data_IF_916022945669
#
_entry.id   IF_916022945669
#
_cell.length_a   1.000
_cell.length_b   1.000
_cell.length_c   1.000
_cell.angle_alpha   90.00
_cell.angle_beta   90.00
_cell.angle_gamma   90.00
#
_symmetry.space_group_name_H-M   'P 1'
#
loop_
_entity.id
_entity.type
_entity.pdbx_description
1 polymer ?
#
# COMPACT_ATOMS: atom_id res chain seq x y z
N UNK A 1 -17.84 -14.75 5.11
CA UNK A 1 -18.12 -13.65 4.41
C UNK A 1 -19.24 -14.77 3.39
N UNK A 2 -19.94 -13.62 2.69
CA UNK A 2 -21.28 -14.59 2.26
C UNK A 2 -21.32 -15.63 0.96
N UNK A 3 -19.98 -14.65 0.26
CA UNK A 3 -19.26 -15.28 -0.91
C UNK A 3 -18.09 -16.14 -0.93
N UNK A 4 -17.37 -16.47 -0.24
CA UNK A 4 -16.30 -17.78 -0.13
C UNK A 4 -16.15 -18.74 -0.86
N UNK A 5 -17.70 -19.43 -1.27
CA UNK A 5 -17.88 -20.46 -2.28
C UNK A 5 -18.33 -20.35 -3.57
N UNK A 6 -18.41 -18.98 -3.40
CA UNK A 6 -18.97 -18.67 -4.90
C UNK A 6 -18.03 -19.03 -5.65
N UNK A 7 -18.26 -20.02 -6.72
CA UNK A 7 -17.66 -20.54 -8.25
C UNK A 7 -17.33 -19.32 -8.89
N UNK A 8 -16.18 -19.25 -9.35
CA UNK A 8 -16.15 -18.34 -10.75
C UNK A 8 -14.96 -18.92 -11.39
N UNK A 9 -14.63 -18.44 -13.01
CA UNK A 9 -13.45 -18.81 -13.80
C UNK A 9 -12.03 -17.98 -13.02
N UNK A 10 -11.11 -19.46 -12.91
CA UNK A 10 -9.87 -18.46 -12.61
C UNK A 10 -9.29 -18.34 -14.01
N UNK A 11 -8.64 -17.01 -13.91
CA UNK A 11 -7.95 -16.76 -15.14
C UNK A 11 -6.60 -16.57 -15.07
N UNK A 12 -5.76 -17.14 -16.48
CA UNK A 12 -4.46 -17.13 -15.87
C UNK A 12 -3.80 -16.14 -17.73
N UNK A 13 -3.12 -15.55 -18.10
CA UNK A 13 -2.81 -14.76 -18.85
C UNK A 13 -4.04 -13.97 -19.74
N UNK A 14 -4.84 -14.10 -18.62
CA UNK A 14 -6.33 -13.14 -18.88
C UNK A 14 -7.38 -13.92 -19.72
N UNK A 15 -6.85 -15.18 -19.68
CA UNK A 15 -8.07 -16.30 -20.00
C UNK A 15 -8.51 -17.25 -18.78
N UNK A 16 -9.51 -17.83 -19.48
CA UNK A 16 -10.56 -18.78 -18.55
C UNK A 16 -9.13 -19.94 -18.78
N UNK A 17 -9.20 -20.54 -17.10
CA UNK A 17 -8.11 -21.54 -17.25
C UNK A 17 -8.47 -22.84 -16.46
N UNK A 18 -8.85 -22.45 -14.87
CA UNK A 18 -10.14 -23.93 -14.15
C UNK A 18 -11.14 -22.93 -12.85
N UNK A 19 -11.97 -23.37 -12.87
CA UNK A 19 -12.67 -22.90 -11.72
C UNK A 19 -11.75 -22.89 -10.42
N UNK A 20 -12.25 -21.95 -9.63
CA UNK A 20 -11.66 -21.59 -8.44
C UNK A 20 -12.72 -20.87 -7.96
N UNK A 21 -13.09 -20.32 -6.60
CA UNK A 21 -13.83 -19.68 -5.63
C UNK A 21 -13.25 -18.35 -5.63
N UNK A 22 -14.28 -17.44 -5.55
CA UNK A 22 -14.32 -15.82 -5.25
C UNK A 22 -13.34 -15.74 -3.75
N UNK A 23 -13.88 -16.85 -2.56
CA UNK A 23 -13.02 -17.00 -1.64
C UNK A 23 -11.55 -17.29 -1.48
N UNK A 24 -10.90 -18.23 -2.60
CA UNK A 24 -9.79 -18.61 -3.04
C UNK A 24 -9.04 -17.13 -3.43
N UNK A 25 -9.93 -16.09 -4.18
CA UNK A 25 -8.75 -14.94 -4.61
C UNK A 25 -8.98 -14.31 -3.98
N UNK A 26 -9.86 -14.26 -2.74
CA UNK A 26 -10.12 -13.24 -1.30
C UNK A 26 -9.13 -13.57 -0.34
N UNK A 27 -8.61 -14.47 -0.26
CA UNK A 27 -7.73 -15.70 0.97
C UNK A 27 -6.59 -15.40 0.37
N UNK A 28 -6.05 -15.31 -1.23
CA UNK A 28 -4.62 -14.27 -1.57
C UNK A 28 -4.31 -13.24 -1.19
N UNK A 29 -5.55 -12.40 -1.26
CA UNK A 29 -5.59 -10.78 -1.09
C UNK A 29 -4.99 -10.66 0.56
N UNK A 30 -6.00 -11.52 1.01
CA UNK A 30 -5.80 -11.22 2.85
C UNK A 30 -3.96 -11.64 3.29
N UNK A 31 -3.89 -13.12 2.86
CA UNK A 31 -2.89 -13.55 2.83
C UNK A 31 -1.43 -12.66 2.33
N UNK A 32 -1.48 -11.91 1.20
CA UNK A 32 -0.41 -10.71 1.17
C UNK A 32 -0.61 -9.48 2.55
N UNK A 33 -1.53 -8.91 2.26
CA UNK A 33 -2.24 -7.90 3.28
C UNK A 33 -1.83 -8.30 4.71
N UNK A 34 -1.61 -9.21 5.27
CA UNK A 34 -1.28 -10.09 6.31
C UNK A 34 0.14 -9.47 6.42
N UNK A 35 0.97 -10.63 5.59
CA UNK A 35 2.37 -9.87 5.32
C UNK A 35 3.02 -8.91 5.46
N UNK A 36 2.38 -8.02 4.76
CA UNK A 36 2.32 -6.53 5.04
C UNK A 36 2.21 -5.74 6.26
N UNK A 37 0.92 -6.21 6.95
CA UNK A 37 0.59 -5.86 8.46
C UNK A 37 2.11 -6.65 9.43
N UNK A 38 2.39 -7.66 9.06
CA UNK A 38 3.99 -7.97 9.84
C UNK A 38 5.08 -7.04 9.29
N UNK A 39 4.83 -6.90 8.59
CA UNK A 39 6.47 -5.83 8.05
C UNK A 39 6.57 -4.33 8.27
N UNK A 40 4.75 -4.09 8.70
CA UNK A 40 5.23 -2.35 9.13
C UNK A 40 5.05 -2.72 10.80
N UNK A 41 4.38 -4.18 11.52
CA UNK A 41 4.68 -4.22 12.92
C UNK A 41 6.33 -4.62 13.32
N UNK A 42 6.61 -5.49 12.79
CA UNK A 42 8.53 -5.75 12.43
C UNK A 42 9.22 -3.95 12.21
N UNK A 43 8.79 -3.22 11.47
CA UNK A 43 9.74 -2.08 11.51
C UNK A 43 9.52 -1.34 12.79
N UNK A 44 8.91 -1.17 13.38
CA UNK A 44 8.47 -0.64 14.26
C UNK A 44 9.60 0.21 14.80
N UNK A 45 10.24 -1.09 15.83
CA UNK A 45 11.74 -1.04 16.95
C UNK A 45 12.86 -0.44 15.68
N UNK A 46 12.83 -0.63 14.38
CA UNK A 46 14.05 0.59 13.44
C UNK A 46 13.70 1.63 12.81
N UNK A 47 11.86 1.88 13.09
CA UNK A 47 11.61 3.33 12.31
C UNK A 47 11.29 4.06 13.87
N UNK A 48 11.58 4.01 14.99
CA UNK A 48 10.67 4.57 16.30
C UNK A 48 11.83 4.87 16.89
N UNK A 49 12.90 5.23 16.14
CA UNK A 49 14.28 5.42 17.00
C UNK A 49 15.01 7.11 16.86
N UNK A 50 15.09 7.62 17.81
CA UNK A 50 15.24 9.28 17.94
C UNK A 50 16.57 9.25 17.85
N UNK A 51 17.31 10.36 17.66
CA UNK A 51 18.39 10.64 17.67
C UNK A 51 18.98 12.24 18.24
N UNK A 52 19.42 12.59 19.72
CA UNK A 52 19.24 14.27 20.50
C UNK A 52 20.89 14.05 19.76
N UNK A 53 21.64 14.81 18.89
CA UNK A 53 22.83 15.24 18.73
C UNK A 53 23.32 16.51 18.26
N UNK A 54 24.49 17.01 18.30
CA UNK A 54 24.62 18.27 17.79
C UNK A 54 25.07 18.04 16.04
N UNK A 55 25.40 19.13 15.61
CA UNK A 55 25.85 19.79 14.03
C UNK A 55 26.50 18.26 13.42
N UNK A 56 27.30 17.63 13.65
CA UNK A 56 28.56 16.79 13.18
C UNK A 56 28.18 15.50 14.28
N UNK A 57 26.60 15.42 14.57
CA UNK A 57 26.03 14.00 15.24
C UNK A 57 26.96 13.30 16.74
N UNK A 58 27.37 14.37 16.99
CA UNK A 58 28.09 14.16 18.61
C UNK A 58 27.26 14.69 19.48
N UNK A 59 27.13 14.24 20.81
CA UNK A 59 26.75 15.01 22.40
C UNK A 59 27.97 15.78 23.06
N UNK A 60 28.56 16.24 22.34
CA UNK A 60 29.79 17.01 23.33
C UNK A 60 29.14 18.33 23.34
N UNK A 61 28.30 19.07 22.80
CA UNK A 61 27.66 20.11 23.36
C UNK A 61 26.62 19.82 24.39
N UNK A 62 26.41 19.11 24.70
CA UNK A 62 25.38 18.82 26.09
C UNK A 62 26.26 17.95 27.35
N UNK A 63 27.43 18.53 27.35
CA UNK A 63 28.06 18.30 28.38
C UNK A 63 28.18 16.82 29.33
N UNK A 64 28.44 16.62 30.44
CA UNK A 64 28.22 15.50 30.93
C UNK A 64 26.96 14.82 31.34
N UNK A 65 25.98 15.53 30.94
CA UNK A 65 24.56 14.77 31.16
C UNK A 65 23.86 14.00 29.66
N UNK A 66 25.04 14.24 28.57
CA UNK A 66 24.39 14.22 27.52
C UNK A 66 23.82 13.07 27.01
N UNK A 67 23.72 11.77 27.61
CA UNK A 67 23.37 10.21 27.67
C UNK A 67 21.86 10.00 28.17
N UNK A 68 22.21 11.10 29.64
CA UNK A 68 20.85 10.85 30.57
C UNK A 68 20.14 11.68 30.08
N UNK A 69 20.04 13.08 29.30
CA UNK A 69 19.12 14.18 28.31
C UNK A 69 18.52 13.12 27.26
N UNK A 70 19.62 12.60 26.56
CA UNK A 70 18.83 12.10 25.47
C UNK A 70 18.35 10.61 25.66
N UNK A 71 18.15 9.62 26.72
CA UNK A 71 17.05 8.82 27.50
C UNK A 71 15.90 9.60 27.81
N UNK A 72 16.17 10.78 28.63
CA UNK A 72 14.89 11.47 29.06
C UNK A 72 13.54 11.83 28.03
N UNK A 73 14.63 12.40 27.26
CA UNK A 73 13.60 12.96 25.53
C UNK A 73 13.31 12.29 24.85
N UNK A 74 14.31 10.57 24.67
CA UNK A 74 13.19 9.74 23.79
C UNK A 74 12.55 9.31 24.58
N UNK A 75 12.45 8.94 25.58
CA UNK A 75 11.16 8.45 26.80
C UNK A 75 9.85 9.17 26.79
N UNK A 76 10.04 10.24 26.80
CA UNK A 76 9.14 11.30 26.22
C UNK A 76 8.45 11.23 25.35
N UNK A 77 9.61 11.09 24.04
CA UNK A 77 8.55 10.91 22.84
C UNK A 77 8.05 9.70 22.41
N UNK A 78 8.05 8.59 23.37
CA UNK A 78 7.96 6.97 22.94
C UNK A 78 8.84 6.83 22.11
N UNK A 79 9.90 7.09 21.96
CA UNK A 79 11.46 6.53 20.92
C UNK A 79 12.28 5.86 21.98
N UNK A 80 12.99 4.79 21.01
CA UNK A 80 13.83 4.23 21.43
C UNK A 80 14.71 5.00 21.28
N UNK A 81 16.25 4.94 21.87
CA UNK A 81 17.60 5.51 21.86
C UNK A 81 18.33 4.98 21.09
N UNK A 82 18.80 5.66 20.02
CA UNK A 82 19.64 5.06 18.82
C UNK A 82 21.28 4.90 19.48
N UNK A 83 22.13 4.03 19.42
CA UNK A 83 23.51 3.51 19.54
C UNK A 83 24.02 4.57 19.23
N UNK A 84 24.10 5.58 17.83
CA UNK A 84 24.97 6.39 17.96
C UNK A 84 24.29 7.42 16.86
N UNK A 85 24.46 8.59 16.20
CA UNK A 85 23.91 9.30 15.34
C UNK A 85 23.60 8.69 14.46
N UNK A 86 22.39 8.74 13.75
CA UNK A 86 21.63 8.58 12.38
C UNK A 86 21.60 9.25 11.27
N UNK A 87 22.03 10.33 11.61
CA UNK A 87 22.20 11.84 10.82
C UNK A 87 22.35 11.25 9.00
N UNK A 88 23.51 10.29 9.03
CA UNK A 88 24.45 10.41 7.52
C UNK A 88 23.48 8.76 7.10
N UNK A 89 22.70 8.41 7.91
CA UNK A 89 22.61 6.50 8.24
C UNK A 89 20.65 6.78 7.69
N UNK A 90 20.18 6.92 6.65
CA UNK A 90 19.04 7.37 6.18
C UNK A 90 18.10 5.76 6.07
N UNK A 91 18.86 4.91 6.02
CA UNK A 91 17.97 3.28 6.05
C UNK A 91 16.94 3.12 6.66
N UNK A 92 16.66 3.54 7.96
CA UNK A 92 15.27 3.61 8.63
C UNK A 92 14.04 4.68 7.85
N UNK A 93 14.32 5.38 7.52
CA UNK A 93 13.63 6.28 6.61
C UNK A 93 12.90 5.62 5.23
N UNK A 94 14.26 5.20 4.61
CA UNK A 94 14.28 4.44 3.36
C UNK A 94 13.22 2.86 3.05
N UNK A 95 14.08 2.23 4.48
CA UNK A 95 12.78 0.98 4.80
C UNK A 95 11.69 1.08 5.34
N UNK A 96 11.52 2.41 6.00
CA UNK A 96 9.64 2.58 5.79
C UNK A 96 8.90 2.94 4.99
N UNK A 97 9.49 3.81 3.65
CA UNK A 97 9.06 4.12 2.46
C UNK A 97 9.07 3.17 1.23
N UNK A 98 9.80 2.20 1.53
CA UNK A 98 9.66 0.56 0.95
C UNK A 98 8.39 -0.08 1.34
N UNK A 99 8.56 -0.14 2.59
CA UNK A 99 7.22 -0.95 3.19
C UNK A 99 6.01 0.07 2.46
N UNK A 100 5.65 1.21 2.88
CA UNK A 100 4.29 1.73 2.44
C UNK A 100 4.18 1.20 0.75
N UNK A 101 5.51 1.34 0.06
CA UNK A 101 5.70 0.96 -1.66
C UNK A 101 5.19 -0.40 -1.57
N UNK A 102 5.44 -1.64 -0.70
CA UNK A 102 5.02 -2.72 -0.85
C UNK A 102 3.24 -2.39 -0.58
N UNK A 103 2.50 -2.02 0.45
CA UNK A 103 1.31 -1.98 0.87
C UNK A 103 0.74 -1.39 -0.60
N UNK A 104 1.32 -0.25 -0.88
CA UNK A 104 0.65 0.16 -1.61
C UNK A 104 0.49 -0.40 -3.15
N UNK A 105 1.69 -1.01 -3.55
CA UNK A 105 1.74 -2.06 -4.50
C UNK A 105 0.77 -3.61 -4.71
N UNK A 106 0.31 -3.71 -3.52
CA UNK A 106 -0.33 -5.01 -3.12
C UNK A 106 -1.93 -4.48 -3.44
N UNK A 107 -2.16 -3.47 -2.25
CA UNK A 107 -3.39 -2.57 -2.87
C UNK A 107 -4.08 -2.64 -3.73
N UNK A 108 -2.80 -1.67 -4.89
CA UNK A 108 -3.42 -1.53 -6.68
C UNK A 108 -3.43 -2.55 -6.98
N UNK A 109 -2.89 -3.67 -7.17
CA UNK A 109 -2.94 -4.94 -7.72
C UNK A 109 -4.23 -5.72 -7.12
N UNK A 110 -5.00 -5.61 -6.28
CA UNK A 110 -6.18 -6.00 -5.72
C UNK A 110 -7.33 -5.02 -6.48
N UNK A 111 -6.78 -3.49 -6.10
CA UNK A 111 -7.52 -2.52 -7.35
C UNK A 111 -7.63 -3.00 -8.88
N UNK A 112 -6.65 -3.18 -9.34
CA UNK A 112 -6.53 -3.10 -10.69
C UNK A 112 -7.45 -4.45 -11.10
N UNK A 113 -7.22 -5.59 -10.10
CA UNK A 113 -8.19 -6.94 -10.48
C UNK A 113 -9.80 -6.54 -10.12
N UNK A 114 -10.54 -5.77 -9.49
CA UNK A 114 -11.56 -5.54 -8.99
C UNK A 114 -11.96 -4.53 -10.53
N UNK A 115 -11.08 -3.59 -10.69
CA UNK A 115 -11.32 -3.03 -12.04
C UNK A 115 -11.34 -3.89 -13.38
N UNK A 116 -10.35 -4.89 -13.63
CA UNK A 116 -10.89 -5.85 -14.34
C UNK A 116 -11.90 -6.87 -14.57
N UNK A 117 -12.40 -7.36 -13.48
CA UNK A 117 -13.90 -7.89 -13.27
C UNK A 117 -14.86 -6.87 -13.25
N UNK A 118 -14.52 -5.46 -13.11
CA UNK A 118 -15.86 -4.74 -13.75
C UNK A 118 -16.11 -4.65 -15.16
N UNK A 119 -15.08 -4.68 -15.85
CA UNK A 119 -15.16 -4.56 -17.30
C UNK A 119 -16.73 -5.09 -17.84
N UNK A 120 -17.58 -4.40 -18.70
CA UNK A 120 -18.69 -4.87 -19.51
C UNK A 120 -18.96 -6.05 -19.49
N UNK A 121 -18.02 -6.46 -20.37
CA UNK A 121 -18.27 -7.98 -20.77
C UNK A 121 -17.64 -9.09 -19.89
N UNK A 122 -16.81 -8.72 -18.28
CA UNK A 122 -16.66 -9.45 -17.22
C UNK A 122 -17.78 -9.64 -16.57
N UNK A 123 -17.96 -8.61 -15.91
CA UNK A 123 -19.11 -7.78 -14.70
C UNK A 123 -19.05 -8.43 -13.89
N UNK A 124 -18.27 -9.31 -13.37
CA UNK A 124 -18.19 -10.29 -11.62
C UNK A 124 -18.14 -9.52 -10.86
N UNK A 125 -17.85 -7.75 -10.65
CA UNK A 125 -17.30 -7.17 -9.39
C UNK A 125 -17.75 -5.80 -9.87
N UNK A 126 -18.24 -5.04 -9.08
CA UNK A 126 -18.75 -3.47 -9.05
C UNK A 126 -18.25 -2.78 -7.63
N UNK A 127 -17.47 -1.45 -8.08
CA UNK A 127 -17.28 -0.73 -7.16
C UNK A 127 -19.14 0.00 -6.28
N UNK A 128 -18.73 0.35 -5.33
CA UNK A 128 -19.70 0.59 -4.50
C UNK A 128 -20.66 2.46 -5.04
N UNK A 129 -21.90 1.82 -5.60
CA UNK A 129 -21.81 3.32 -6.08
C UNK A 129 -23.05 4.32 -5.19
N UNK A 130 -22.54 5.57 -5.23
CA UNK A 130 -23.33 6.69 -4.55
C UNK A 130 -24.55 6.76 -5.66
N UNK A 131 -25.86 6.99 -5.27
CA UNK A 131 -27.28 7.54 -5.88
C UNK A 131 -26.64 9.23 -6.18
N UNK A 132 -25.80 9.85 -5.27
CA UNK A 132 -24.74 11.37 -5.72
C UNK A 132 -23.74 11.33 -6.40
N UNK A 133 -23.37 10.06 -7.01
CA UNK A 133 -22.12 10.69 -7.93
C UNK A 133 -22.94 9.86 -9.27
N UNK A 134 -22.64 11.23 -10.19
CA UNK A 134 -23.10 11.12 -11.90
C UNK A 134 -21.76 9.97 -12.15
N UNK A 135 -21.93 8.90 -12.33
CA UNK A 135 -21.18 7.59 -13.26
C UNK A 135 -20.67 8.25 -14.47
N UNK A 136 -21.24 9.10 -15.28
CA UNK A 136 -21.02 9.38 -16.66
C UNK A 136 -22.10 10.84 -16.71
N UNK A 137 -21.64 11.99 -17.03
CA UNK A 137 -22.12 13.21 -17.58
C UNK A 137 -23.21 13.00 -18.92
N UNK A 138 -23.02 11.83 -19.43
CA UNK A 138 -23.56 12.03 -20.52
C UNK A 138 -24.27 9.73 -20.90
N UNK A 139 -24.11 9.18 -19.98
CA UNK A 139 -24.93 7.89 -19.73
C UNK A 139 -24.96 7.26 -18.58
N UNK A 140 -26.48 7.20 -17.94
CA UNK A 140 -26.60 7.38 -16.73
C UNK A 140 -25.99 5.46 -16.13
N UNK A 141 -25.94 4.76 -17.07
CA UNK A 141 -26.24 3.21 -17.11
C UNK A 141 -24.65 2.85 -16.99
N UNK A 142 -23.50 4.20 -17.35
CA UNK A 142 -22.18 3.71 -17.40
C UNK A 142 -21.66 4.25 -15.64
N UNK A 143 -20.85 3.00 -14.99
CA UNK A 143 -20.23 2.86 -13.82
C UNK A 143 -19.07 2.78 -14.25
N UNK A 144 -17.79 3.74 -13.79
CA UNK A 144 -16.75 3.72 -14.50
C UNK A 144 -16.35 3.17 -12.58
N UNK A 145 -14.99 2.28 -12.89
CA UNK A 145 -14.36 1.91 -11.17
C UNK A 145 -13.51 2.93 -11.21
N UNK A 146 -13.69 4.36 -10.90
CA UNK A 146 -13.13 5.47 -10.87
C UNK A 146 -12.05 5.31 -9.24
N UNK A 147 -12.43 4.97 -8.54
CA UNK A 147 -11.82 4.73 -7.28
C UNK A 147 -10.51 3.56 -7.16
N UNK A 148 -11.01 2.39 -7.87
CA UNK A 148 -9.85 1.48 -8.25
C UNK A 148 -8.98 2.34 -9.34
N UNK A 149 -9.27 3.07 -10.24
CA UNK A 149 -8.49 4.04 -11.29
C UNK A 149 -7.43 4.51 -10.45
N UNK A 150 -8.05 5.30 -9.46
CA UNK A 150 -7.22 5.65 -8.74
C UNK A 150 -6.16 5.07 -7.74
N UNK A 151 -6.40 4.19 -7.04
CA UNK A 151 -5.31 3.11 -6.44
C UNK A 151 -4.64 2.76 -6.99
N UNK A 152 -4.73 2.44 -8.58
CA UNK A 152 -3.79 2.05 -9.40
C UNK A 152 -2.46 2.98 -10.03
N UNK A 153 -3.20 4.41 -9.75
CA UNK A 153 -2.77 5.53 -10.44
C UNK A 153 -2.08 6.20 -9.39
N UNK A 154 -2.40 5.96 -8.48
CA UNK A 154 -1.28 6.36 -6.72
C UNK A 154 -0.71 5.45 -6.22
N UNK A 155 -0.76 4.29 -6.37
CA UNK A 155 0.41 3.00 -5.87
C UNK A 155 1.00 2.84 -7.08
N UNK A 156 1.06 3.44 -8.29
CA UNK A 156 2.38 3.38 -9.22
C UNK A 156 3.26 4.93 -8.57
N UNK A 157 2.51 6.10 -8.45
CA UNK A 157 3.52 7.35 -8.08
C UNK A 157 4.31 7.07 -6.37
N UNK A 158 3.46 6.10 -6.01
CA UNK A 158 4.31 5.72 -4.64
C UNK A 158 5.25 5.35 -4.63
N UNK A 159 5.59 4.16 -6.15
CA UNK A 159 6.50 3.06 -6.65
C UNK A 159 7.81 4.07 -6.77
N UNK A 160 7.48 5.46 -7.21
CA UNK A 160 8.66 6.66 -7.74
C UNK A 160 9.09 6.91 -6.45
N UNK A 161 8.58 7.56 -5.86
CA UNK A 161 9.37 7.57 -4.02
C UNK A 161 9.59 6.85 -3.56
N UNK A 162 9.19 5.92 -3.99
CA UNK A 162 10.30 4.55 -3.27
C UNK A 162 11.76 4.76 -4.01
N UNK A 163 11.85 5.04 -5.37
CA UNK A 163 12.99 5.05 -5.96
C UNK A 163 14.00 6.25 -5.53
N UNK A 164 12.92 7.21 -5.65
CA UNK A 164 13.50 8.44 -4.90
C UNK A 164 14.06 8.32 -3.55
N UNK A 165 13.69 8.21 -2.65
CA UNK A 165 14.00 7.49 -1.47
C UNK A 165 15.36 6.97 -1.01
N UNK A 166 15.59 5.64 -2.27
CA UNK A 166 16.96 5.43 -2.15
C UNK A 166 17.98 6.12 -2.80
N UNK A 167 17.84 7.42 -3.54
CA UNK A 167 18.59 7.97 -3.53
C UNK A 167 19.32 8.63 -2.41
N UNK A 168 18.57 8.80 -1.34
CA UNK A 168 18.62 9.80 -0.04
C UNK A 168 19.61 9.04 0.44
N UNK A 169 20.07 7.26 0.54
CA UNK A 169 20.72 6.75 1.00
C UNK A 169 22.14 7.09 1.33
N UNK A 170 22.62 7.68 0.04
CA UNK A 170 23.98 8.48 -0.55
C UNK A 170 24.56 9.88 0.27
N UNK A 171 24.80 9.38 1.25
CA UNK A 171 24.73 10.80 2.00
C UNK A 171 26.27 11.78 2.29
N UNK A 172 26.75 12.55 1.94
CA UNK A 172 27.77 13.21 2.01
C UNK A 172 28.31 13.36 3.82
N UNK A 173 29.39 12.83 4.18
CA UNK A 173 30.17 13.17 5.55
C UNK A 173 28.75 13.27 6.61
N UNK A 174 29.05 14.03 7.77
CA UNK A 174 28.37 13.78 8.76
C UNK A 174 26.71 14.45 8.81
N UNK A 175 26.77 15.04 7.46
CA UNK A 175 25.10 15.32 7.49
C UNK A 175 24.97 16.04 5.84
N UNK A 176 24.57 15.30 4.76
CA UNK A 176 24.07 15.89 3.69
C UNK A 176 22.77 16.41 3.49
N UNK A 177 23.45 18.21 3.06
CA UNK A 177 21.83 18.90 2.41
C UNK A 177 21.12 18.51 1.42
N UNK A 178 21.66 17.85 0.02
CA UNK A 178 20.96 17.56 -0.75
C UNK A 178 20.35 16.28 -0.29
N UNK A 179 20.63 14.89 -0.25
CA UNK A 179 19.90 14.08 0.27
C UNK A 179 18.83 13.99 1.20
N UNK A 180 19.18 14.83 2.03
CA UNK A 180 18.12 15.25 3.11
C UNK A 180 17.32 16.01 2.52
N UNK A 181 17.26 16.80 1.98
CA UNK A 181 15.55 17.57 0.96
C UNK A 181 14.93 16.53 -0.08
N UNK A 182 15.73 15.22 -0.43
CA UNK A 182 14.67 14.25 -0.99
C UNK A 182 13.69 14.01 -0.26
N UNK A 183 13.97 13.85 1.45
CA UNK A 183 12.99 13.11 2.32
C UNK A 183 11.96 14.01 2.56
N UNK A 184 12.23 15.87 2.54
CA UNK A 184 11.19 16.47 3.45
C UNK A 184 9.98 16.37 1.60
N UNK A 185 10.50 15.96 0.57
CA UNK A 185 9.25 15.90 -0.41
C UNK A 185 8.84 14.11 -0.38
N UNK A 186 9.70 13.28 -0.43
CA UNK A 186 9.24 12.07 -1.13
C UNK A 186 8.61 11.27 0.39
N UNK A 187 8.77 11.40 1.24
CA UNK A 187 8.42 11.06 2.61
C UNK A 187 7.19 11.15 3.22
N UNK A 188 6.51 13.00 3.09
CA UNK A 188 5.48 12.69 3.51
C UNK A 188 4.36 12.95 2.44
N UNK A 189 4.86 13.01 1.26
CA UNK A 189 4.13 12.46 0.17
C UNK A 189 3.85 10.80 -0.24
N UNK A 190 4.55 10.26 0.30
CA UNK A 190 4.73 8.82 0.40
C UNK A 190 3.50 8.26 1.41
N UNK A 191 3.71 9.25 2.91
CA UNK A 191 2.68 8.83 3.98
C UNK A 191 1.08 9.41 3.24
N UNK A 192 1.09 10.45 2.68
CA UNK A 192 -0.63 10.48 1.98
C UNK A 192 -0.81 10.22 1.31
N UNK A 193 -0.04 9.41 -0.02
CA UNK A 193 -0.01 8.26 -0.98
C UNK A 193 -0.68 7.02 -0.45
N UNK A 194 -0.23 6.45 0.57
CA UNK A 194 -0.43 5.14 0.85
C UNK A 194 -1.61 5.41 1.97
N UNK A 195 -1.88 6.48 2.72
CA UNK A 195 -3.54 6.64 3.68
C UNK A 195 -4.46 7.07 2.67
N UNK A 196 -4.48 7.37 1.67
CA UNK A 196 -5.06 7.62 0.62
C UNK A 196 -6.06 6.17 0.02
N UNK A 197 -4.49 5.39 -0.58
CA UNK A 197 -5.08 4.05 -1.35
C UNK A 197 -5.44 3.28 0.09
N UNK A 198 -5.30 3.40 1.29
CA UNK A 198 -5.74 2.47 2.55
C UNK A 198 -7.43 2.70 3.20
N UNK A 199 -7.37 4.05 2.57
CA UNK A 199 -8.59 4.65 3.00
C UNK A 199 -9.65 4.36 1.80
N UNK A 200 -9.13 4.47 0.38
CA UNK A 200 -10.21 3.85 -0.62
C UNK A 200 -10.43 2.53 -0.59
N UNK A 201 -9.29 1.63 -0.29
CA UNK A 201 -9.15 0.02 -0.47
C UNK A 201 -10.39 -0.22 0.79
N UNK A 202 -10.13 0.23 2.03
CA UNK A 202 -11.27 0.32 2.37
C UNK A 202 -12.50 0.26 2.35
N UNK A 203 -13.11 1.47 1.39
CA UNK A 203 -14.36 2.04 1.36
C UNK A 203 -14.64 1.21 0.42
N UNK A 204 -14.01 0.90 -0.82
CA UNK A 204 -13.82 -0.36 -1.81
C UNK A 204 -14.36 -1.83 -1.38
N UNK A 205 -13.79 -2.74 -0.54
CA UNK A 205 -13.90 -3.47 -0.42
C UNK A 205 -15.13 -3.81 0.64
N UNK A 206 -15.32 -3.12 1.66
CA UNK A 206 -16.38 -2.44 2.77
C UNK A 206 -17.64 -3.00 1.70
N UNK A 207 -18.11 -2.77 0.69
CA UNK A 207 -19.04 -2.34 0.21
C UNK A 207 -19.27 -2.85 -1.07
N UNK A 208 -18.06 -3.88 -1.48
CA UNK A 208 -17.85 -4.43 -2.95
C UNK A 208 -19.19 -5.35 -3.28
N UNK A 209 -19.90 -4.62 -4.55
CA UNK A 209 -20.65 -5.57 -5.23
C UNK A 209 -20.20 -6.71 -5.78
N UNK A 210 -20.72 -8.02 -5.71
CA UNK A 210 -20.41 -9.51 -6.19
C UNK A 210 -21.91 -9.97 -6.74
N UNK A 211 -21.41 -9.96 -7.85
CA UNK A 211 -22.27 -10.45 -9.18
C UNK A 211 -22.22 -12.07 -9.26
N UNK A 212 -22.72 -13.01 -8.35
CA UNK A 212 -22.61 -14.31 -8.20
C UNK A 212 -23.17 -14.88 -9.59
N UNK A 213 -24.27 -14.35 -10.29
CA UNK A 213 -25.05 -15.38 -11.25
C UNK A 213 -23.92 -14.52 -12.58
N UNK A 214 -23.22 -13.63 -12.68
CA UNK A 214 -22.54 -13.47 -13.89
C UNK A 214 -21.16 -14.14 -13.54
N UNK A 215 -20.57 -14.44 -12.44
CA UNK A 215 -19.40 -15.17 -12.20
C UNK A 215 -19.83 -16.90 -13.01
N UNK A 216 -21.40 -17.24 -12.23
CA UNK A 216 -21.67 -18.81 -13.00
C UNK A 216 -21.86 -18.17 -14.15
N UNK A 217 -22.34 -17.59 -15.05
CA UNK A 217 -22.36 -17.17 -16.44
C UNK A 217 -21.13 -17.41 -17.01
N UNK A 218 -20.20 -16.66 -16.51
CA UNK A 218 -18.73 -16.79 -17.25
C UNK A 218 -18.15 -17.87 -17.18
N UNK A 219 -17.85 -18.32 -16.35
CA UNK A 219 -18.00 -20.15 -15.13
C UNK A 219 -18.53 -21.04 -16.72
N UNK A 220 -19.32 -21.03 -16.99
CA UNK A 220 -20.36 -21.17 -18.30
C UNK A 220 -19.87 -21.75 -19.40
N UNK A 221 -18.96 -20.06 -20.28
CA UNK A 221 -19.24 -19.85 -20.96
C UNK A 221 -18.32 -20.98 -22.43
N UNK A 222 -17.41 -21.36 -21.46
CA UNK A 222 -16.23 -22.61 -22.34
C UNK A 222 -17.89 -23.92 -22.57
N UNK A 223 -18.63 -24.39 -22.49
CA UNK A 223 -19.56 -25.48 -22.70
C UNK A 223 -18.52 -26.44 -21.72
N UNK A 224 -18.44 -25.88 -20.86
CA UNK A 224 -17.88 -26.81 -19.50
C UNK A 224 -16.13 -27.48 -20.04
N UNK A 225 -15.64 -26.79 -21.08
CA UNK A 225 -14.09 -26.96 -20.88
C UNK A 225 -13.18 -27.08 -20.11
N UNK A 226 -13.68 -26.11 -19.54
CA UNK A 226 -13.32 -25.42 -17.93
C UNK A 226 -13.16 -26.35 -17.26
N UNK A 227 -13.87 -27.20 -17.07
CA UNK A 227 -14.05 -28.19 -15.87
C UNK A 227 -13.79 -29.85 -16.13
N UNK A 228 -13.04 -29.67 -17.51
CA UNK A 228 -11.98 -31.03 -17.70
C UNK A 228 -10.56 -30.76 -17.58
#
# INVERSE_FOLDING_TARGET
SSYNSTPMAGRTHGVHALPITFGHKCAIWLSEVGRNYERLTQLETRMFVGSLVGAVGTKVSFGQHAFELDERVMRRLQLEVSDISWQPARDRLVEYVGVLGLIGGGLAKIANEIYNLSHSEIGELEEPFNAGKMGSSTMPHKRNPTISENVVTVGRALRYNVALMHESLVQEHERDGAGWKIEWKALPESCLMASAILSQMKYILSRLEVHVERMRRNLECTGGLIMS
#
